data_IF_583163657021
#
_entry.id   IF_583163657021
#
_cell.length_a   1.000
_cell.length_b   1.000
_cell.length_c   1.000
_cell.angle_alpha   90.00
_cell.angle_beta   90.00
_cell.angle_gamma   90.00
#
_symmetry.space_group_name_H-M   'P 1'
#
loop_
_entity.id
_entity.type
_entity.pdbx_description
1 polymer ?
#
# COMPACT_ATOMS: atom_id res chain seq x y z
N UNK A 1 28.83 -10.07 5.86
CA UNK A 1 28.45 -8.85 6.05
C UNK A 1 27.36 -8.92 6.50
N UNK A 2 26.44 -9.20 4.93
CA UNK A 2 24.92 -9.10 5.28
C UNK A 2 24.20 -10.34 6.09
N UNK A 3 24.92 -11.52 5.74
CA UNK A 3 24.69 -12.35 6.44
C UNK A 3 24.91 -12.29 8.23
N UNK A 4 25.49 -11.45 8.26
CA UNK A 4 25.85 -11.50 9.96
C UNK A 4 24.94 -10.51 10.42
N UNK A 5 24.88 -9.36 9.60
CA UNK A 5 23.76 -8.53 9.83
C UNK A 5 22.21 -8.76 10.12
N UNK A 6 21.82 -9.97 9.37
CA UNK A 6 21.07 -10.71 9.16
C UNK A 6 20.57 -11.48 10.45
N UNK A 7 21.60 -12.15 10.73
CA UNK A 7 21.42 -13.00 12.01
C UNK A 7 21.44 -12.26 13.69
N UNK A 8 21.14 -11.03 13.46
CA UNK A 8 21.01 -10.01 14.45
C UNK A 8 19.44 -9.75 14.34
N UNK A 9 18.80 -9.90 13.46
CA UNK A 9 17.44 -9.54 13.38
C UNK A 9 16.44 -10.43 14.05
N UNK A 10 15.36 -10.27 14.96
CA UNK A 10 14.42 -10.91 15.01
C UNK A 10 14.03 -12.01 14.84
N UNK A 11 13.01 -12.79 14.14
CA UNK A 11 12.76 -13.76 13.93
C UNK A 11 11.42 -12.34 13.24
N UNK A 12 10.85 -13.06 11.71
CA UNK A 12 10.29 -12.38 10.89
C UNK A 12 8.78 -12.49 11.56
N UNK A 13 8.01 -11.44 11.96
CA UNK A 13 6.54 -11.25 12.73
C UNK A 13 5.61 -12.50 11.90
N UNK A 14 4.66 -12.82 12.36
CA UNK A 14 3.03 -13.28 12.02
C UNK A 14 2.91 -12.76 10.84
N UNK A 15 2.27 -12.76 9.67
CA UNK A 15 0.86 -12.58 8.80
C UNK A 15 0.35 -11.35 10.08
N UNK A 16 -0.50 -10.56 9.61
CA UNK A 16 -1.62 -9.90 10.12
C UNK A 16 -3.05 -11.19 10.21
N UNK A 17 -3.20 -11.72 11.31
CA UNK A 17 -4.00 -12.80 10.94
C UNK A 17 -6.08 -12.54 9.97
N UNK A 18 -6.43 -12.97 9.46
CA UNK A 18 -7.70 -12.55 8.70
C UNK A 18 -8.85 -11.98 9.52
N UNK A 19 -8.76 -12.57 11.08
CA UNK A 19 -9.52 -12.11 11.71
C UNK A 19 -9.46 -10.55 12.20
N UNK A 20 -8.27 -10.25 12.35
CA UNK A 20 -8.14 -8.28 12.54
C UNK A 20 -8.80 -7.73 11.35
N UNK A 21 -8.16 -8.35 10.22
CA UNK A 21 -8.75 -7.77 8.76
C UNK A 21 -10.25 -7.45 8.86
N UNK A 22 -11.24 -8.57 9.33
CA UNK A 22 -12.40 -8.84 9.70
C UNK A 22 -12.93 -7.82 10.61
N UNK A 23 -12.54 -7.41 11.64
CA UNK A 23 -12.77 -6.78 12.91
C UNK A 23 -12.21 -5.13 12.14
N UNK A 24 -11.38 -4.69 11.73
CA UNK A 24 -11.34 -3.20 10.84
C UNK A 24 -12.10 -3.13 9.96
N UNK A 25 -12.52 -3.89 8.87
CA UNK A 25 -14.25 -3.75 8.57
C UNK A 25 -15.29 -3.49 9.25
N UNK A 26 -15.49 -4.64 10.25
CA UNK A 26 -16.64 -4.26 10.87
C UNK A 26 -16.74 -2.58 11.42
N UNK A 27 -15.33 -2.03 12.10
CA UNK A 27 -15.13 -1.20 12.55
C UNK A 27 -15.56 -0.04 11.80
N UNK A 28 -15.07 -0.37 10.72
CA UNK A 28 -15.65 0.71 9.57
C UNK A 28 -16.88 0.87 9.28
N UNK A 29 -17.98 -0.16 9.11
CA UNK A 29 -19.01 -0.70 8.28
C UNK A 29 -19.68 -0.45 10.09
N UNK A 30 -19.60 -0.17 11.00
CA UNK A 30 -20.11 0.23 12.47
C UNK A 30 -20.53 1.63 12.27
N UNK A 31 -20.05 2.70 11.50
CA UNK A 31 -20.00 3.94 11.00
C UNK A 31 -21.27 4.31 10.06
N UNK A 32 -21.39 2.92 9.35
CA UNK A 32 -22.13 3.16 7.89
C UNK A 32 -23.85 3.04 8.26
N UNK A 33 -24.62 3.94 7.54
CA UNK A 33 -25.98 3.17 7.49
C UNK A 33 -25.71 1.81 6.32
N UNK A 34 -27.12 0.90 6.32
CA UNK A 34 -27.19 0.15 5.51
C UNK A 34 -27.36 0.13 4.06
N UNK A 35 -27.63 1.76 3.36
CA UNK A 35 -27.51 2.09 2.26
C UNK A 35 -26.80 2.59 1.72
N UNK A 36 -25.23 2.56 2.74
CA UNK A 36 -24.10 2.67 2.41
C UNK A 36 -23.43 2.38 1.74
N UNK A 37 -22.08 2.58 0.98
CA UNK A 37 -21.04 1.17 0.06
C UNK A 37 -19.78 2.13 0.01
N UNK A 38 -19.10 1.30 0.80
CA UNK A 38 -17.79 1.77 0.25
C UNK A 38 -17.21 1.28 -0.55
N UNK A 39 -16.04 2.05 -1.88
CA UNK A 39 -15.51 1.75 -3.29
C UNK A 39 -14.34 2.07 -2.59
N UNK A 40 -13.49 1.07 -2.63
CA UNK A 40 -11.68 1.58 -2.54
C UNK A 40 -11.32 0.80 -3.60
N UNK A 41 -10.39 1.32 -4.59
CA UNK A 41 -9.39 0.77 -5.65
C UNK A 41 -8.41 0.93 -5.86
N UNK A 42 -7.39 0.32 -6.08
CA UNK A 42 -6.02 0.27 -6.05
C UNK A 42 -5.56 1.11 -7.52
N UNK A 43 -4.23 2.10 -7.31
CA UNK A 43 -3.48 2.85 -8.37
C UNK A 43 -3.69 1.73 -9.57
N UNK A 44 -3.66 2.18 -10.64
CA UNK A 44 -2.99 1.67 -11.71
C UNK A 44 -1.53 1.47 -11.77
N UNK A 45 -0.83 0.29 -12.70
CA UNK A 45 0.46 0.81 -12.67
C UNK A 45 0.76 1.77 -13.58
N UNK A 46 2.22 2.60 -12.93
CA UNK A 46 2.82 3.31 -13.19
C UNK A 46 3.91 2.64 -14.75
N UNK A 47 4.11 3.43 -15.87
CA UNK A 47 4.84 2.78 -16.84
C UNK A 47 6.26 3.39 -16.54
N UNK A 48 7.32 3.27 -16.62
CA UNK A 48 8.82 3.65 -16.52
C UNK A 48 9.00 3.74 -17.77
N UNK A 49 8.76 2.69 -19.03
CA UNK A 49 9.54 2.85 -20.18
C UNK A 49 8.93 2.15 -20.87
N UNK A 50 8.36 2.01 -22.10
CA UNK A 50 7.68 1.12 -22.92
C UNK A 50 6.53 0.03 -22.41
N UNK A 51 6.78 -1.08 -22.46
CA UNK A 51 6.69 -2.29 -21.84
C UNK A 51 6.87 -2.86 -20.19
N UNK A 52 7.78 -1.98 -19.97
CA UNK A 52 8.31 -2.00 -18.21
C UNK A 52 7.56 -1.08 -17.43
N UNK A 53 7.18 -1.08 -16.41
CA UNK A 53 6.19 -0.78 -15.33
C UNK A 53 7.55 -0.29 -13.87
N UNK A 54 6.97 0.30 -13.17
CA UNK A 54 7.56 0.34 -11.55
C UNK A 54 7.35 -0.32 -10.86
N UNK A 55 8.14 -0.93 -10.19
CA UNK A 55 7.61 -1.89 -8.84
C UNK A 55 5.93 -1.41 -8.32
N UNK A 56 4.71 -2.45 -8.17
CA UNK A 56 3.83 -2.36 -7.90
C UNK A 56 3.59 -2.15 -6.71
N UNK A 57 3.10 -1.18 -5.94
CA UNK A 57 2.41 -0.61 -4.53
C UNK A 57 1.11 0.01 -4.43
N UNK A 58 0.08 -1.24 -3.52
CA UNK A 58 -1.23 -1.01 -3.85
C UNK A 58 -1.62 0.24 -2.71
N UNK A 59 -2.55 0.67 -2.14
CA UNK A 59 -3.22 1.71 -1.63
C UNK A 59 -3.02 0.98 -0.11
N UNK A 60 -2.25 1.51 0.69
CA UNK A 60 -2.49 1.15 2.05
C UNK A 60 -3.99 1.04 3.05
N UNK A 61 -4.71 1.36 2.65
CA UNK A 61 -6.54 1.61 2.80
C UNK A 61 -6.95 0.13 2.23
N UNK A 62 -6.28 -0.11 1.20
CA UNK A 62 -6.60 -1.45 0.61
C UNK A 62 -6.15 -2.41 1.65
N UNK A 63 -4.91 -2.28 1.63
CA UNK A 63 -3.88 -3.22 2.49
C UNK A 63 -4.73 -3.63 4.04
N UNK A 64 -4.77 -2.32 4.21
CA UNK A 64 -5.19 -2.15 6.02
C UNK A 64 -6.70 -3.19 5.97
N UNK A 65 -7.22 -2.73 5.02
CA UNK A 65 -8.69 -3.85 5.27
C UNK A 65 -8.75 -5.13 4.68
N UNK A 66 -7.81 -5.36 3.91
CA UNK A 66 -8.17 -6.90 3.24
C UNK A 66 -6.53 -7.66 3.08
N UNK A 67 -5.72 -7.00 3.62
CA UNK A 67 -3.95 -7.43 3.26
C UNK A 67 -3.57 -7.82 1.64
N UNK A 68 -4.66 -7.65 0.92
CA UNK A 68 -4.41 -7.47 -0.53
C UNK A 68 -2.94 -6.62 -1.08
N UNK A 69 -2.56 -6.97 -2.00
CA UNK A 69 -1.12 -6.74 -2.71
C UNK A 69 -1.12 -6.35 -3.98
N UNK A 70 -2.32 -6.88 -4.92
CA UNK A 70 -2.04 -7.28 -6.11
C UNK A 70 -2.78 -6.01 -6.69
N UNK A 71 -2.65 -5.45 -7.73
CA UNK A 71 -2.38 -4.46 -8.88
C UNK A 71 -4.32 -4.94 -9.56
N UNK A 72 -5.02 -3.63 -10.05
CA UNK A 72 -6.17 -4.02 -10.78
C UNK A 72 -7.37 -4.60 -10.03
N UNK A 73 -7.49 -3.79 -8.64
CA UNK A 73 -8.14 -4.68 -7.56
C UNK A 73 -9.10 -2.90 -7.16
N UNK A 74 -9.93 -3.43 -6.74
CA UNK A 74 -11.38 -2.75 -6.31
C UNK A 74 -11.90 -3.81 -5.47
N UNK A 75 -12.05 -3.21 -3.72
CA UNK A 75 -12.69 -3.34 -2.72
C UNK A 75 -13.89 -2.66 -2.51
N UNK A 76 -15.20 -3.86 -2.03
CA UNK A 76 -16.36 -3.01 -1.64
C UNK A 76 -16.70 -3.20 -0.11
N UNK A 77 -17.46 -2.35 0.34
CA UNK A 77 -17.91 -2.66 1.37
C UNK A 77 -19.55 -2.40 1.55
N UNK A 78 -20.81 -3.35 1.24
CA UNK A 78 -21.85 -3.69 1.42
C UNK A 78 -22.71 -4.06 2.04
N UNK A 79 -23.88 -3.38 2.81
CA UNK A 79 -24.55 -4.16 3.21
C UNK A 79 -25.82 -4.83 2.70
N UNK A 80 -25.94 -6.03 2.91
CA UNK A 80 -26.93 -7.01 2.47
C UNK A 80 -28.40 -7.91 3.43
N UNK A 81 -29.43 -8.10 2.89
CA UNK A 81 -29.87 -9.10 3.89
C UNK A 81 -29.38 -9.61 4.96
N UNK A 82 -27.83 -10.53 4.46
CA UNK A 82 -27.15 -10.80 5.89
C UNK A 82 -26.38 -10.23 6.76
N UNK A 83 -26.52 -9.08 6.14
CA UNK A 83 -25.30 -7.99 6.71
C UNK A 83 -24.58 -7.73 5.95
N UNK A 84 -23.36 -7.10 6.75
CA UNK A 84 -22.51 -6.33 5.66
C UNK A 84 -21.45 -7.73 4.87
N UNK A 85 -20.76 -7.34 3.86
CA UNK A 85 -20.40 -8.15 3.04
C UNK A 85 -18.85 -7.13 2.41
N UNK A 86 -18.10 -7.80 2.72
CA UNK A 86 -16.91 -7.57 1.59
C UNK A 86 -16.89 -8.25 -0.01
N UNK A 87 -16.57 -7.34 -0.95
CA UNK A 87 -16.51 -8.35 -2.10
C UNK A 87 -15.20 -7.68 -2.48
N UNK A 88 -14.24 -8.13 -3.14
CA UNK A 88 -13.29 -8.30 -3.85
C UNK A 88 -12.80 -8.49 -5.22
N UNK A 89 -12.90 -7.73 -6.19
CA UNK A 89 -12.43 -7.89 -7.45
C UNK A 89 -10.86 -7.93 -7.62
N UNK A 90 -10.74 -8.86 -8.53
CA UNK A 90 -9.27 -9.23 -8.53
C UNK A 90 -8.91 -9.66 -10.55
N UNK A 91 -7.43 -9.13 -10.84
CA UNK A 91 -7.32 -10.08 -12.03
C UNK A 91 -8.10 -11.50 -11.99
N UNK A 92 -8.71 -12.67 -12.77
CA UNK A 92 -8.51 -13.89 -12.95
C UNK A 92 -7.03 -14.54 -13.54
N UNK A 93 -6.96 -15.91 -13.01
CA UNK A 93 -5.68 -16.15 -13.31
C UNK A 93 -5.72 -16.57 -14.74
N UNK A 94 -4.95 -16.05 -15.52
CA UNK A 94 -4.70 -15.99 -16.97
C UNK A 94 -3.30 -17.10 -17.25
N UNK A 95 -3.16 -18.32 -17.76
CA UNK A 95 -2.04 -19.17 -17.85
C UNK A 95 -0.92 -18.29 -18.78
N UNK A 96 -1.16 -17.60 -19.87
CA UNK A 96 -0.75 -17.02 -20.86
C UNK A 96 0.04 -15.52 -20.20
N UNK A 97 -0.44 -14.84 -19.42
CA UNK A 97 -0.19 -13.56 -18.76
C UNK A 97 0.47 -14.00 -17.42
N UNK A 98 0.23 -15.44 -16.88
CA UNK A 98 1.12 -15.71 -15.09
C UNK A 98 2.92 -16.24 -16.10
N UNK A 99 2.79 -16.66 -17.15
CA UNK A 99 3.95 -16.76 -18.02
C UNK A 99 4.96 -15.59 -17.63
N UNK A 100 4.64 -14.36 -17.89
CA UNK A 100 4.85 -13.05 -17.97
C UNK A 100 5.22 -12.20 -16.80
N UNK A 101 4.29 -12.41 -15.85
CA UNK A 101 3.71 -11.31 -14.82
C UNK A 101 3.96 -12.29 -13.99
N UNK A 102 3.90 -13.57 -13.49
CA UNK A 102 4.06 -14.44 -12.83
C UNK A 102 2.37 -14.68 -12.09
N UNK A 103 2.79 -15.81 -11.16
CA UNK A 103 1.25 -16.33 -10.61
C UNK A 103 0.65 -15.02 -10.04
N UNK A 104 -1.15 -15.36 -10.74
CA UNK A 104 -2.15 -14.72 -9.98
C UNK A 104 -2.80 -15.64 -8.88
N UNK A 105 -3.44 -15.00 -7.49
CA UNK A 105 -4.02 -15.39 -6.92
C UNK A 105 -5.37 -16.01 -7.04
N UNK A 106 -5.85 -14.76 -8.47
CA UNK A 106 -6.79 -15.20 -9.06
C UNK A 106 -8.07 -15.06 -7.50
N UNK A 107 -9.63 -15.08 -8.07
CA UNK A 107 -10.62 -15.42 -7.39
C UNK A 107 -10.53 -16.30 -6.03
N UNK A 108 -10.22 -17.66 -6.51
CA UNK A 108 -10.41 -19.04 -6.04
C UNK A 108 -9.06 -18.11 -4.24
N UNK A 109 -7.78 -18.05 -4.89
CA UNK A 109 -6.65 -17.11 -3.94
C UNK A 109 -7.65 -16.48 -3.15
N UNK A 110 -8.01 -14.97 -3.73
CA UNK A 110 -8.67 -14.18 -2.74
C UNK A 110 -9.53 -14.61 -2.16
N UNK A 111 -10.38 -15.79 -1.88
CA UNK A 111 -11.65 -16.47 -0.93
C UNK A 111 -10.62 -17.43 -0.29
N UNK A 112 -9.81 -18.06 -0.19
CA UNK A 112 -9.08 -19.08 0.68
C UNK A 112 -8.25 -17.92 1.36
N UNK A 113 -7.51 -17.03 0.81
CA UNK A 113 -6.46 -16.39 1.67
C UNK A 113 -6.13 -15.44 2.49
N UNK A 114 -7.72 -14.25 1.62
CA UNK A 114 -7.85 -13.22 2.19
C UNK A 114 -8.99 -12.93 3.41
N UNK A 115 -9.35 -11.93 3.86
CA UNK A 115 -10.47 -11.54 4.44
C UNK A 115 -11.59 -10.60 4.06
N UNK A 116 -11.65 -11.35 2.94
CA UNK A 116 -13.06 -11.14 2.45
C UNK A 116 -14.07 -12.35 1.84
N UNK A 117 -15.58 -11.81 2.03
CA UNK A 117 -16.34 -12.52 1.90
C UNK A 117 -17.22 -13.16 0.52
N UNK A 118 -17.07 -12.31 -0.35
CA UNK A 118 -17.39 -12.62 -1.87
C UNK A 118 -15.68 -12.57 -2.74
N UNK A 119 -15.57 -12.55 -3.74
CA UNK A 119 -14.61 -12.37 -4.57
C UNK A 119 -14.97 -12.74 -6.21
N UNK A 120 -14.40 -11.63 -7.35
CA UNK A 120 -14.89 -11.56 -8.49
C UNK A 120 -13.67 -11.76 -9.43
N UNK A 121 -13.84 -11.89 -11.11
CA UNK A 121 -13.35 -11.27 -11.74
C UNK A 121 -13.15 -9.96 -11.98
N UNK A 122 -12.41 -9.03 -12.56
CA UNK A 122 -12.72 -7.70 -13.14
C UNK A 122 -13.54 -7.14 -13.88
N UNK A 123 -13.98 -8.19 -14.99
CA UNK A 123 -15.09 -8.10 -15.80
C UNK A 123 -16.37 -8.49 -15.37
N UNK A 124 -16.51 -8.67 -14.18
CA UNK A 124 -17.69 -8.68 -13.92
C UNK A 124 -17.98 -7.20 -12.92
N UNK A 125 -16.54 -6.12 -13.08
CA UNK A 125 -16.90 -5.01 -11.51
C UNK A 125 -17.81 -4.05 -12.23
N UNK A 126 -18.39 -3.89 -13.61
CA UNK A 126 -19.09 -2.82 -13.84
C UNK A 126 -20.71 -3.21 -13.66
N UNK A 127 -21.03 -4.68 -14.06
CA UNK A 127 -22.19 -4.99 -13.79
C UNK A 127 -22.28 -5.15 -12.83
N UNK A 128 -21.50 -5.50 -11.38
CA UNK A 128 -21.95 -5.76 -10.24
C UNK A 128 -21.99 -4.21 -9.85
N UNK A 129 -21.63 -3.06 -10.02
CA UNK A 129 -21.55 -2.20 -9.35
C UNK A 129 -22.63 -1.66 -9.72
N UNK A 130 -22.89 -1.53 -10.90
CA UNK A 130 -24.33 -0.70 -11.69
C UNK A 130 -25.47 -1.47 -10.96
N UNK A 131 -25.07 -2.73 -10.00
CA UNK A 131 -26.57 -3.46 -9.76
C UNK A 131 -26.65 -2.79 -8.21
N UNK A 132 -25.20 -2.95 -7.61
CA UNK A 132 -25.51 -3.05 -6.00
C UNK A 132 -25.61 -1.08 -6.10
N UNK A 133 -25.01 -0.26 -6.69
CA UNK A 133 -25.18 1.19 -6.30
C UNK A 133 -26.61 1.74 -6.96
N UNK A 134 -27.59 0.82 -7.59
CA UNK A 134 -28.88 1.34 -7.79
C UNK A 134 -29.68 1.55 -6.55
N UNK A 135 -29.48 0.44 -5.44
CA UNK A 135 -30.18 0.74 -3.63
C UNK A 135 -28.86 1.97 -2.98
N UNK A 136 -28.28 1.88 -3.66
CA UNK A 136 -27.06 3.19 -2.82
C UNK A 136 -27.05 4.30 -2.24
N UNK A 137 -27.36 4.70 -1.05
CA UNK A 137 -27.48 6.34 -1.28
C UNK A 137 -26.19 7.44 -0.80
N UNK A 138 -25.54 6.87 -0.27
CA UNK A 138 -23.79 7.44 -0.24
C UNK A 138 -23.07 6.30 -0.83
N UNK A 139 -22.08 6.71 -1.77
CA UNK A 139 -21.23 6.13 -2.04
C UNK A 139 -19.38 6.84 -1.38
N UNK A 140 -19.13 6.22 -0.46
CA UNK A 140 -17.19 6.89 0.30
C UNK A 140 -16.58 5.81 -0.60
N UNK A 141 -16.02 6.77 -1.35
CA UNK A 141 -15.06 6.68 -2.16
C UNK A 141 -13.77 7.42 -2.72
N UNK A 142 -12.79 7.75 -2.74
CA UNK A 142 -11.66 8.31 -3.29
C UNK A 142 -11.54 8.74 -4.40
N UNK A 143 -11.73 9.50 -4.89
CA UNK A 143 -12.07 9.99 -6.50
C UNK A 143 -9.80 10.10 -6.89
N UNK A 144 -10.26 10.06 -7.75
CA UNK A 144 -8.65 10.10 -8.59
C UNK A 144 -7.56 9.05 -8.83
N UNK A 145 -8.28 8.35 -7.82
CA UNK A 145 -6.91 6.87 -8.34
C UNK A 145 -7.27 5.81 -8.75
N UNK A 146 -8.41 5.70 -9.54
CA UNK A 146 -8.85 4.64 -10.75
C UNK A 146 -9.99 5.14 -11.35
N UNK A 147 -9.34 5.83 -12.70
CA UNK A 147 -10.18 6.34 -13.63
C UNK A 147 -11.61 5.62 -13.72
N UNK A 148 -11.64 4.35 -14.59
CA UNK A 148 -12.45 3.66 -14.46
C UNK A 148 -13.33 3.49 -13.58
N UNK A 149 -13.02 3.20 -12.48
CA UNK A 149 -13.72 3.15 -10.94
C UNK A 149 -15.09 4.60 -11.33
N UNK A 150 -14.11 5.72 -11.13
CA UNK A 150 -14.33 7.42 -10.87
C UNK A 150 -15.70 7.11 -11.97
N UNK A 151 -15.29 6.95 -12.98
CA UNK A 151 -16.44 6.95 -14.04
C UNK A 151 -17.67 6.24 -13.82
N UNK A 152 -17.82 4.68 -13.44
CA UNK A 152 -18.48 3.86 -13.21
C UNK A 152 -19.79 4.84 -11.99
N UNK A 153 -18.41 5.12 -10.84
CA UNK A 153 -19.78 6.07 -10.23
C UNK A 153 -20.27 6.81 -10.82
N UNK A 154 -19.70 7.49 -11.06
CA UNK A 154 -20.58 9.12 -11.88
C UNK A 154 -21.48 8.91 -12.94
N UNK A 155 -21.15 7.13 -13.40
CA UNK A 155 -22.39 7.03 -14.18
C UNK A 155 -23.62 6.53 -13.35
N UNK A 156 -23.37 5.78 -12.23
CA UNK A 156 -24.92 6.02 -11.17
C UNK A 156 -25.40 6.61 -10.75
N UNK A 157 -24.34 7.87 -9.94
CA UNK A 157 -24.94 9.18 -9.84
C UNK A 157 -25.80 10.00 -11.01
N UNK A 158 -24.82 10.07 -12.12
CA UNK A 158 -26.08 10.31 -13.30
C UNK A 158 -27.00 9.50 -13.85
N UNK A 159 -27.36 8.51 -13.00
CA UNK A 159 -28.61 7.33 -13.70
C UNK A 159 -29.58 8.05 -13.19
N UNK A 160 -29.23 8.40 -12.09
CA UNK A 160 -30.15 8.98 -10.67
C UNK A 160 -31.07 9.94 -11.19
N UNK A 161 -30.50 11.29 -12.01
CA UNK A 161 -30.47 12.76 -12.09
C UNK A 161 -31.75 12.65 -13.17
N UNK A 162 -31.66 11.06 -14.31
CA UNK A 162 -31.88 11.43 -15.38
C UNK A 162 -33.66 10.42 -14.60
N UNK A 163 -33.76 9.48 -13.74
CA UNK A 163 -34.80 8.42 -13.21
C UNK A 163 -35.20 9.64 -12.36
N UNK A 164 -35.07 10.92 -11.91
CA UNK A 164 -36.00 11.82 -11.32
C UNK A 164 -37.31 12.24 -10.93
N UNK A 165 -38.20 11.43 -12.55
CA UNK A 165 -39.50 11.27 -12.82
C UNK A 165 -39.83 10.40 -12.72
N UNK A 166 -39.35 9.00 -12.18
CA UNK A 166 -39.51 8.17 -11.77
C UNK A 166 -39.40 7.44 -10.24
N UNK A 167 -38.98 7.94 -9.27
CA UNK A 167 -38.42 7.77 -7.66
C UNK A 167 -36.56 7.51 -8.41
N UNK A 168 -35.92 8.22 -8.74
CA UNK A 168 -34.96 7.99 -9.34
C UNK A 168 -33.77 7.29 -8.30
N UNK A 169 -33.41 6.05 -8.69
CA UNK A 169 -31.91 5.10 -7.61
C UNK A 169 -31.03 5.41 -8.30
N UNK A 170 -30.13 5.33 -6.97
CA UNK A 170 -29.05 5.18 -7.12
C UNK A 170 -28.59 6.46 -5.89
N UNK A 171 -26.86 6.54 -5.91
CA UNK A 171 -26.32 7.47 -5.20
C UNK A 171 -26.82 8.92 -5.12
N UNK A 172 -27.17 9.66 -4.14
CA UNK A 172 -27.21 11.03 -3.79
C UNK A 172 -25.89 11.75 -3.25
N UNK A 173 -24.79 10.94 -2.75
CA UNK A 173 -23.93 11.53 -2.20
C UNK A 173 -22.67 10.49 -2.48
N UNK A 174 -20.96 11.47 -2.92
CA UNK A 174 -20.05 10.73 -2.85
C UNK A 174 -18.98 11.70 -2.12
N UNK A 175 -18.45 10.41 -0.57
CA UNK A 175 -17.92 10.93 0.32
C UNK A 175 -16.55 10.64 0.40
N UNK A 176 -15.14 10.94 1.13
CA UNK A 176 -14.19 10.71 0.94
C UNK A 176 -13.76 10.11 1.79
N UNK A 177 -13.92 8.63 2.47
CA UNK A 177 -13.61 7.74 3.67
C UNK A 177 -12.10 8.01 4.24
N UNK A 178 -11.39 8.94 3.70
CA UNK A 178 -9.86 8.82 4.14
C UNK A 178 -9.72 9.25 6.26
N UNK A 179 -10.53 10.76 6.17
CA UNK A 179 -10.50 11.15 7.85
C UNK A 179 -11.40 9.35 8.53
N UNK A 180 -12.46 8.70 8.17
CA UNK A 180 -12.48 7.65 8.98
C UNK A 180 -11.58 6.29 8.77
N UNK A 181 -11.07 6.17 7.57
CA UNK A 181 -9.69 5.37 7.68
C UNK A 181 -8.29 5.81 8.21
N UNK A 182 -8.17 6.64 8.25
CA UNK A 182 -7.20 7.67 8.84
C UNK A 182 -7.33 7.47 10.61
N UNK A 183 -8.54 7.86 11.23
CA UNK A 183 -9.13 7.24 12.41
C UNK A 183 -9.03 5.85 12.98
N UNK A 184 -8.94 5.42 12.20
CA UNK A 184 -8.99 3.39 12.12
C UNK A 184 -7.23 3.22 12.29
N UNK A 185 -6.84 3.63 11.41
CA UNK A 185 -5.01 3.36 11.62
C UNK A 185 -4.03 4.35 12.80
N UNK A 186 -4.89 5.50 13.33
CA UNK A 186 -4.17 6.26 14.00
C UNK A 186 -3.64 4.85 15.68
N UNK A 187 -4.22 4.43 15.65
CA UNK A 187 -3.86 3.24 16.75
C UNK A 187 -3.58 1.96 16.29
N UNK A 188 -2.73 1.74 16.46
CA UNK A 188 -2.03 -0.04 16.22
C UNK A 188 -2.32 -0.40 17.27
N UNK A 189 -2.90 -1.78 16.68
CA UNK A 189 -2.69 -3.71 17.22
C UNK A 189 -1.35 -4.00 17.25
N UNK A 190 -1.15 -4.62 18.26
CA UNK A 190 -0.08 -5.88 18.14
C UNK A 190 0.56 -6.26 17.64
N UNK A 191 -0.32 -6.83 16.28
CA UNK A 191 0.47 -7.21 15.01
C UNK A 191 0.62 -6.14 14.58
N UNK A 192 0.17 -4.79 14.22
CA UNK A 192 0.94 -3.78 13.30
C UNK A 192 1.84 -3.32 14.09
N UNK A 193 2.00 -3.34 15.71
CA UNK A 193 3.08 -2.82 15.80
C UNK A 193 4.61 -3.84 15.63
N UNK A 194 4.18 -5.23 15.79
CA UNK A 194 5.05 -6.28 15.50
C UNK A 194 5.62 -6.19 14.21
N UNK A 195 4.73 -5.66 12.95
CA UNK A 195 5.48 -5.59 11.53
C UNK A 195 6.46 -4.34 11.62
N UNK A 196 5.59 -2.74 12.22
CA UNK A 196 6.41 -1.69 12.86
C UNK A 196 8.37 -1.98 13.43
N UNK A 197 8.14 -2.51 14.43
CA UNK A 197 9.22 -3.02 15.07
C UNK A 197 9.74 -3.97 13.85
N UNK A 198 9.72 -4.43 13.04
CA UNK A 198 10.64 -5.73 12.33
C UNK A 198 11.49 -5.00 11.39
N UNK A 199 10.17 -3.67 10.91
CA UNK A 199 10.67 -3.12 9.27
C UNK A 199 12.03 -2.31 10.24
N UNK A 200 11.68 -1.22 11.38
CA UNK A 200 12.32 -0.73 12.32
C UNK A 200 13.63 -1.25 12.59
N UNK A 201 14.25 -2.44 12.68
CA UNK A 201 15.16 -3.31 13.32
C UNK A 201 15.74 -3.45 12.25
N UNK A 202 15.09 -3.85 10.56
CA UNK A 202 15.86 -3.76 9.51
C UNK A 202 16.43 -2.20 8.94
N UNK A 203 16.11 -1.53 9.34
CA UNK A 203 16.59 0.25 8.56
C UNK A 203 17.76 0.36 9.67
N UNK A 204 17.22 0.09 11.12
CA UNK A 204 18.90 0.42 12.02
C UNK A 204 19.85 -0.44 11.40
N UNK A 205 19.57 -1.50 11.79
CA UNK A 205 20.80 -2.67 10.96
C UNK A 205 21.38 -1.76 9.97
N UNK A 206 20.70 -1.53 8.42
CA UNK A 206 21.50 -1.10 7.41
C UNK A 206 21.96 0.15 7.64
N UNK A 207 21.53 1.26 8.73
CA UNK A 207 22.10 2.58 9.08
C UNK A 207 23.77 2.16 9.63
N UNK A 208 23.64 0.81 9.92
CA UNK A 208 25.41 0.45 11.56
C UNK A 208 26.02 0.09 9.86
N UNK A 209 25.25 -0.70 8.86
CA UNK A 209 26.07 -0.74 7.72
C UNK A 209 26.77 -0.09 6.96
N UNK A 210 25.60 1.19 6.25
CA UNK A 210 26.20 2.36 6.05
C UNK A 210 27.05 3.16 6.69
N UNK A 211 27.16 2.95 8.29
CA UNK A 211 27.96 3.93 8.86
C UNK A 211 29.64 3.04 9.09
N UNK A 212 29.54 1.82 8.69
CA UNK A 212 30.77 1.14 8.51
C UNK A 212 31.76 1.14 7.28
N UNK A 213 30.87 1.91 6.28
CA UNK A 213 31.10 1.91 4.95
C UNK A 213 31.25 2.96 4.00
N UNK A 214 31.21 4.00 5.54
CA UNK A 214 31.28 5.55 5.02
C UNK A 214 33.12 5.75 5.66
N UNK A 215 33.32 6.42 4.77
CA UNK A 215 34.94 6.94 4.80
C UNK A 215 34.99 7.92 3.45
N UNK A 216 36.42 8.32 3.62
CA UNK A 216 36.93 9.74 2.62
C UNK A 216 36.96 9.04 1.40
N UNK A 217 36.09 9.61 0.09
CA UNK A 217 36.04 8.71 -1.08
C UNK A 217 34.92 8.28 -1.39
N UNK A 218 33.71 7.24 -0.45
CA UNK A 218 33.21 6.86 -0.82
C UNK A 218 31.87 7.91 -1.25
N UNK A 219 30.85 7.43 -2.31
CA UNK A 219 30.33 8.22 -2.60
C UNK A 219 28.46 8.24 -2.28
N UNK A 220 27.75 8.89 -2.08
CA UNK A 220 26.31 9.11 -1.79
C UNK A 220 25.71 7.82 -2.11
N UNK A 221 25.65 7.32 -3.21
CA UNK A 221 24.95 6.04 -4.48
C UNK A 221 25.65 4.77 -3.67
N UNK A 222 26.87 4.61 -3.42
CA UNK A 222 27.62 3.60 -2.75
C UNK A 222 27.11 3.34 -1.07
N UNK A 223 26.74 4.42 -0.48
CA UNK A 223 25.91 3.95 0.84
C UNK A 223 24.05 4.02 0.65
N UNK A 224 24.16 4.30 -0.13
CA UNK A 224 22.39 3.89 -0.88
C UNK A 224 22.30 2.70 -1.03
N UNK A 225 23.16 2.03 -1.75
CA UNK A 225 23.42 0.77 -2.10
C UNK A 225 23.28 -0.17 -1.30
N UNK A 226 24.30 0.06 -0.17
CA UNK A 226 24.32 -0.54 1.49
C UNK A 226 22.86 -1.10 2.05
N UNK A 227 22.08 -0.05 2.33
CA UNK A 227 21.29 0.51 2.89
C UNK A 227 20.03 -0.46 2.19
N UNK A 228 19.85 0.08 1.01
CA UNK A 228 19.06 -0.42 0.06
C UNK A 228 18.80 -2.09 -0.43
N UNK A 229 20.09 -2.47 -0.44
CA UNK A 229 20.53 -3.77 -0.80
C UNK A 229 19.89 -4.58 0.83
N UNK A 230 20.78 -4.16 2.06
CA UNK A 230 20.34 -4.99 3.16
C UNK A 230 18.60 -5.04 3.26
N UNK A 231 18.04 -3.66 2.72
CA UNK A 231 16.53 -3.90 2.84
C UNK A 231 15.83 -5.04 2.12
N UNK A 232 16.04 -5.39 0.99
CA UNK A 232 16.23 -6.45 -0.08
C UNK A 232 16.52 -8.04 0.52
N UNK A 233 17.70 -8.04 1.19
CA UNK A 233 18.28 -9.35 1.54
C UNK A 233 17.62 -9.61 3.23
N UNK A 234 17.03 -8.68 3.75
CA UNK A 234 16.25 -8.88 4.77
C UNK A 234 14.84 -9.34 4.96
N UNK A 235 14.28 -9.58 3.38
CA UNK A 235 13.12 -9.59 3.18
C UNK A 235 11.94 -8.61 3.23
N UNK A 236 12.41 -7.12 3.47
CA UNK A 236 11.53 -5.66 2.96
C UNK A 236 10.84 -6.10 1.65
N UNK A 237 10.29 -5.14 1.47
CA UNK A 237 9.11 -4.83 0.38
C UNK A 237 10.27 -3.75 -0.30
N UNK A 238 11.39 -3.12 -0.07
CA UNK A 238 12.07 -2.20 -0.37
C UNK A 238 12.17 -1.01 0.75
N UNK A 239 12.16 0.10 -0.11
CA UNK A 239 12.42 1.42 1.46
C UNK A 239 10.75 1.78 1.09
N UNK A 240 10.68 2.77 2.22
CA UNK A 240 9.52 3.33 2.63
C UNK A 240 9.54 4.65 2.02
N UNK A 241 10.32 5.03 1.29
CA UNK A 241 10.39 6.32 0.62
C UNK A 241 12.07 6.35 0.16
N UNK A 242 11.91 7.31 -0.64
CA UNK A 242 13.47 7.37 -1.33
C UNK A 242 14.54 7.30 -0.30
N UNK A 243 15.32 6.58 -0.58
CA UNK A 243 16.28 7.02 0.80
C UNK A 243 17.43 8.55 0.10
N UNK A 244 17.37 9.27 1.47
CA UNK A 244 18.45 10.41 1.27
C UNK A 244 19.76 10.02 1.89
N UNK A 245 20.59 10.07 1.26
CA UNK A 245 22.23 10.26 1.33
C UNK A 245 23.08 11.70 1.27
N UNK A 246 22.79 12.76 1.91
CA UNK A 246 23.72 13.77 1.83
C UNK A 246 24.85 14.33 2.19
N UNK A 247 26.36 14.23 1.77
CA UNK A 247 27.57 14.53 2.04
C UNK A 247 27.59 16.06 2.25
N UNK A 248 28.31 16.83 3.24
CA UNK A 248 28.88 17.99 3.15
C UNK A 248 27.42 19.30 3.08
N UNK A 249 27.36 19.62 2.32
CA UNK A 249 26.24 20.80 1.77
C UNK A 249 25.05 20.17 1.27
N UNK A 250 25.27 18.97 0.96
CA UNK A 250 23.69 18.38 0.49
C UNK A 250 23.08 17.67 2.20
N UNK A 251 23.83 17.32 2.83
CA UNK A 251 23.22 17.12 4.49
C UNK A 251 22.00 18.15 4.83
N UNK A 252 22.05 19.46 4.28
CA UNK A 252 21.20 20.12 4.83
C UNK A 252 19.87 20.28 3.79
N UNK A 253 19.88 19.32 2.92
CA UNK A 253 18.71 19.87 2.04
C UNK A 253 17.59 18.43 2.38
N UNK A 254 16.82 18.94 2.66
CA UNK A 254 15.75 18.17 3.41
C UNK A 254 15.02 16.73 2.46
N UNK A 255 14.95 16.55 1.40
CA UNK A 255 14.57 15.82 0.80
C UNK A 255 15.42 16.11 -0.50
N UNK A 256 17.10 15.60 -0.29
CA UNK A 256 18.00 15.45 -1.41
C UNK A 256 18.08 13.89 -1.61
N UNK A 257 17.52 13.53 -3.01
CA UNK A 257 17.21 11.91 -3.54
C UNK A 257 18.56 11.82 -4.90
N UNK A 258 19.01 12.79 -5.05
CA UNK A 258 20.09 12.58 -5.98
C UNK A 258 21.35 11.71 -5.76
N UNK A 259 21.60 11.67 -4.81
CA UNK A 259 22.84 10.74 -4.22
C UNK A 259 23.91 10.39 -4.70
N UNK A 260 24.59 11.41 -5.16
CA UNK A 260 25.62 11.39 -6.48
C UNK A 260 27.14 11.92 -6.54
N UNK A 261 27.24 12.15 -5.22
CA UNK A 261 28.60 13.55 -5.06
C UNK A 261 29.63 12.09 -3.94
N UNK A 262 30.65 12.20 -4.00
CA UNK A 262 31.56 11.73 -3.43
C UNK A 262 31.67 12.68 -1.98
N UNK A 263 31.72 11.90 -0.75
CA UNK A 263 32.45 12.35 0.53
C UNK A 263 33.82 12.84 0.70
N UNK A 264 33.89 13.81 1.54
CA UNK A 264 35.21 14.54 1.57
C UNK A 264 35.26 13.99 3.14
N UNK A 265 36.58 14.74 3.29
CA UNK A 265 37.28 14.35 4.70
C UNK A 265 36.59 15.49 5.38
N UNK A 266 36.39 15.34 6.87
CA UNK A 266 36.05 16.17 7.93
C UNK A 266 34.45 16.56 7.18
N UNK A 267 33.76 15.74 6.37
CA UNK A 267 32.38 16.71 6.25
C UNK A 267 31.16 15.58 7.11
N UNK A 268 30.16 15.94 7.48
CA UNK A 268 28.90 15.65 7.99
C UNK A 268 28.32 14.78 6.92
N UNK A 269 28.06 13.20 7.18
CA UNK A 269 26.97 12.57 6.69
C UNK A 269 25.60 12.91 6.72
N UNK A 270 24.40 12.66 6.35
CA UNK A 270 22.92 12.52 6.80
C UNK A 270 22.52 11.41 5.83
N UNK A 271 21.98 10.22 6.62
CA UNK A 271 21.35 9.16 5.62
C UNK A 271 19.75 9.49 6.47
N UNK A 272 18.93 9.55 5.66
CA UNK A 272 17.42 9.70 6.01
C UNK A 272 16.73 7.84 5.14
N UNK A 273 16.74 7.32 5.73
CA UNK A 273 15.95 5.87 5.01
C UNK A 273 15.31 5.25 5.95
N UNK A 274 14.37 4.62 5.55
CA UNK A 274 13.33 3.25 5.90
C UNK A 274 12.86 2.32 5.03
N UNK A 275 12.92 1.25 5.71
CA UNK A 275 12.05 -0.21 5.28
C UNK A 275 10.81 0.03 5.11
N UNK A 276 10.23 -0.69 4.10
CA UNK A 276 8.57 -1.05 4.12
C UNK A 276 8.80 -2.36 4.23
N UNK A 277 8.27 -2.86 5.59
CA UNK A 277 7.75 -4.66 6.12
C UNK A 277 6.47 -4.74 5.55
N UNK A 278 5.72 -5.58 4.65
CA UNK A 278 4.53 -5.65 4.30
C UNK A 278 3.40 -4.61 4.99
N UNK A 279 3.44 -3.63 3.63
CA UNK A 279 2.92 -2.28 4.33
C UNK A 279 3.09 -1.29 4.81
N UNK A 280 3.78 -1.98 6.14
CA UNK A 280 4.42 -0.81 7.39
C UNK A 280 5.80 -0.45 7.29
N UNK A 281 5.93 0.97 7.22
CA UNK A 281 6.69 1.85 7.36
C UNK A 281 7.64 2.20 7.85
N UNK A 282 8.97 2.24 8.41
CA UNK A 282 10.06 2.87 9.36
C UNK A 282 10.97 4.03 8.34
N UNK A 283 10.89 5.22 9.55
CA UNK A 283 11.46 6.21 8.77
C UNK A 283 12.56 6.61 10.14
N UNK A 284 13.99 6.78 9.46
CA UNK A 284 15.14 6.75 10.83
C UNK A 284 16.06 7.68 9.83
N UNK A 285 16.35 8.24 10.72
CA UNK A 285 17.45 9.95 10.30
C UNK A 285 18.89 9.64 11.22
N UNK A 286 19.65 9.74 10.44
CA UNK A 286 21.34 9.58 11.22
C UNK A 286 22.03 10.56 10.83
N UNK A 287 23.00 11.16 11.67
CA UNK A 287 23.83 11.94 10.86
C UNK A 287 25.07 11.76 11.87
N UNK A 288 26.83 11.47 10.95
CA UNK A 288 28.02 11.28 11.74
C UNK A 288 29.30 11.71 10.57
N UNK A 289 30.20 12.20 11.63
CA UNK A 289 31.53 12.56 10.82
C UNK A 289 32.06 11.60 9.71
N UNK A 290 32.41 11.70 8.67
CA UNK A 290 33.15 11.26 7.82
C UNK A 290 34.70 11.31 8.19
N UNK A 291 35.35 10.07 8.23
CA UNK A 291 36.44 9.69 8.92
C UNK A 291 37.79 8.82 8.22
#
# INVERSE_FOLDING_TARGET
MFAEALARLPAQPEPTPKSEFVARQNRLTSQFRSDDVLILSSPPHAVHSNDVEYPYRTSSDLIYLTGWTEAETVVVLRCTEKGWVSALFVQPKDTLKEIWEGRRPGVEGALSSYAVDEAYGNDELEDRLSEWLTDARRVFHRGGINPHVDQLIQTAVRRRDRARQHFGTGPVAVEDPSGMLAELRLRKSSSEIDQMVYASKVAAIAHELAMRHSREGVTEYQLQSVIEGFFSYAGASGWSYPSIVGCGENATILHYTTNRDVCGDDEVILIDAGAEYRGYASDITRSWPIS
#
